data_IF_115524464394
#
_entry.id   IF_115524464394
#
_cell.length_a   1.000
_cell.length_b   1.000
_cell.length_c   1.000
_cell.angle_alpha   90.00
_cell.angle_beta   90.00
_cell.angle_gamma   90.00
#
_symmetry.space_group_name_H-M   'P 1'
#
loop_
_entity.id
_entity.type
_entity.pdbx_description
1 polymer ?
#
# COMPACT_ATOMS: atom_id res chain seq x y z
N UNK A 1 -12.80 19.35 -5.46
CA UNK A 1 -14.03 19.90 -5.25
C UNK A 1 -14.90 20.31 -4.04
N UNK A 2 -15.49 21.44 -4.29
CA UNK A 2 -15.93 22.08 -2.97
C UNK A 2 -16.98 21.16 -2.07
N UNK A 3 -16.14 22.09 -0.86
CA UNK A 3 -17.81 21.49 0.28
C UNK A 3 -18.85 21.84 0.22
N UNK A 4 -19.41 22.60 -0.05
CA UNK A 4 -20.95 22.89 -0.40
C UNK A 4 -22.20 21.80 -0.83
N UNK A 5 -21.45 20.87 -1.34
CA UNK A 5 -22.19 19.84 -2.50
C UNK A 5 -22.57 18.55 -1.68
N UNK A 6 -21.42 17.94 -0.87
CA UNK A 6 -21.77 17.19 0.23
C UNK A 6 -23.24 17.23 1.35
N UNK A 7 -22.99 18.65 2.16
CA UNK A 7 -23.39 19.51 2.85
C UNK A 7 -24.72 19.57 2.65
N UNK A 8 -25.47 19.38 0.58
CA UNK A 8 -26.65 19.64 0.51
C UNK A 8 -27.07 18.30 0.29
N UNK A 9 -26.60 17.58 0.31
CA UNK A 9 -26.96 15.93 0.16
C UNK A 9 -27.19 15.10 1.02
N UNK A 10 -26.19 15.66 1.86
CA UNK A 10 -26.68 15.05 3.65
C UNK A 10 -27.84 16.02 4.49
N UNK A 11 -28.23 16.87 3.83
CA UNK A 11 -29.37 18.08 4.10
C UNK A 11 -30.56 17.01 3.71
N UNK A 12 -30.64 16.70 2.27
CA UNK A 12 -31.64 16.17 1.80
C UNK A 12 -32.16 14.57 2.12
N UNK A 13 -31.54 14.20 2.94
CA UNK A 13 -31.41 12.74 3.39
C UNK A 13 -31.61 12.68 4.44
N UNK A 14 -31.36 14.09 5.60
CA UNK A 14 -31.87 14.23 6.49
C UNK A 14 -33.45 14.99 6.60
N UNK A 15 -33.99 15.52 5.55
CA UNK A 15 -34.98 16.22 5.54
C UNK A 15 -35.78 14.98 5.17
N UNK A 16 -35.58 13.98 4.44
CA UNK A 16 -36.03 12.55 4.31
C UNK A 16 -36.86 11.88 5.54
N UNK A 17 -35.63 11.87 6.07
CA UNK A 17 -35.92 10.91 7.61
C UNK A 17 -36.98 12.03 8.17
N UNK A 18 -36.87 13.03 8.53
CA UNK A 18 -37.87 13.60 9.11
C UNK A 18 -39.15 13.46 9.02
N UNK A 19 -39.62 13.58 7.16
CA UNK A 19 -40.50 13.33 6.84
C UNK A 19 -41.35 12.11 6.79
N UNK A 20 -40.44 11.02 7.06
CA UNK A 20 -41.22 9.53 7.00
C UNK A 20 -42.25 9.29 8.78
N UNK A 21 -41.62 10.30 9.28
CA UNK A 21 -42.04 10.47 10.95
C UNK A 21 -42.94 10.78 11.14
N UNK A 22 -44.06 11.68 10.45
CA UNK A 22 -45.17 11.92 10.88
C UNK A 22 -46.65 11.52 9.86
N UNK A 23 -46.49 10.34 9.50
CA UNK A 23 -47.80 9.73 9.06
C UNK A 23 -48.42 8.89 9.64
N UNK A 24 -48.69 8.95 11.16
CA UNK A 24 -49.36 7.77 11.84
C UNK A 24 -50.96 7.89 11.71
N UNK A 25 -51.86 7.77 10.97
CA UNK A 25 -53.33 7.60 11.72
C UNK A 25 -53.62 6.03 10.34
N UNK A 26 -54.51 5.38 10.75
CA UNK A 26 -54.48 3.87 10.23
C UNK A 26 -55.87 4.21 9.51
N UNK A 27 -56.09 3.32 8.52
CA UNK A 27 -57.13 2.58 8.28
C UNK A 27 -57.17 1.77 7.32
N UNK A 28 -57.49 0.80 7.03
CA UNK A 28 -57.94 -0.05 5.94
C UNK A 28 -57.27 -1.32 5.42
N UNK A 29 -58.00 -2.18 5.59
CA UNK A 29 -56.95 -3.69 5.62
C UNK A 29 -56.22 -4.33 4.55
N UNK A 30 -55.61 -4.42 3.94
CA UNK A 30 -55.08 -5.49 3.30
C UNK A 30 -54.27 -6.75 3.39
N UNK A 31 -54.19 -7.55 3.37
CA UNK A 31 -53.10 -8.68 4.29
C UNK A 31 -51.75 -9.01 3.06
N UNK A 32 -51.72 -8.02 2.59
CA UNK A 32 -50.32 -8.33 2.00
C UNK A 32 -48.86 -6.92 2.37
N UNK A 33 -49.72 -6.08 3.42
CA UNK A 33 -48.56 -5.23 3.76
C UNK A 33 -47.20 -5.17 4.83
N UNK A 34 -46.74 -6.44 4.94
CA UNK A 34 -45.99 -6.29 6.47
C UNK A 34 -44.70 -7.20 6.59
N UNK A 35 -44.55 -7.60 4.87
CA UNK A 35 -43.40 -7.75 4.48
C UNK A 35 -42.25 -6.59 4.71
N UNK A 36 -40.59 -6.28 5.47
CA UNK A 36 -40.23 -5.41 4.59
C UNK A 36 -39.54 -5.42 3.86
N UNK A 37 -39.31 -3.93 3.25
CA UNK A 37 -38.81 -3.59 1.77
C UNK A 37 -37.53 -4.62 1.07
N UNK A 38 -36.60 -4.50 1.76
CA UNK A 38 -35.87 -5.90 1.74
C UNK A 38 -36.43 -6.95 1.03
N UNK A 39 -37.44 -7.24 1.89
CA UNK A 39 -38.21 -9.37 1.32
C UNK A 39 -38.21 -8.93 -0.02
N UNK A 40 -39.52 -7.70 -0.40
CA UNK A 40 -40.25 -7.60 -1.48
C UNK A 40 -39.14 -7.07 -2.54
N UNK A 41 -37.94 -6.39 -2.31
CA UNK A 41 -37.24 -5.96 -3.57
C UNK A 41 -36.94 -7.19 -4.23
N UNK A 42 -36.94 -7.10 -5.70
CA UNK A 42 -35.78 -8.33 -6.71
C UNK A 42 -34.80 -8.28 -6.58
N UNK A 43 -34.06 -9.34 -6.45
CA UNK A 43 -32.90 -9.75 -6.51
C UNK A 43 -31.62 -8.80 -7.44
N UNK A 44 -31.85 -8.89 -9.06
CA UNK A 44 -31.54 -8.10 -9.57
C UNK A 44 -31.05 -6.57 -9.25
N UNK A 45 -32.30 -5.99 -8.43
CA UNK A 45 -32.33 -4.49 -8.12
C UNK A 45 -31.75 -4.89 -6.89
N UNK A 46 -31.63 -5.46 -5.77
CA UNK A 46 -30.81 -5.52 -4.89
C UNK A 46 -29.35 -5.43 -4.88
N UNK A 47 -28.92 -6.32 -6.11
CA UNK A 47 -27.28 -6.43 -6.53
C UNK A 47 -27.31 -4.85 -7.06
N UNK A 48 -27.91 -4.56 -7.42
CA UNK A 48 -27.83 -2.91 -8.43
C UNK A 48 -27.50 -1.82 -6.99
N UNK A 49 -28.33 -1.97 -6.39
CA UNK A 49 -28.14 -0.97 -5.03
C UNK A 49 -27.19 -1.21 -4.68
N UNK A 50 -26.51 -2.48 -3.83
CA UNK A 50 -25.37 -2.61 -3.08
C UNK A 50 -24.24 -2.50 -3.77
N UNK A 51 -24.21 -2.43 -5.12
CA UNK A 51 -23.06 -2.29 -5.96
C UNK A 51 -22.77 -0.91 -6.11
N UNK A 52 -23.75 0.46 -5.31
CA UNK A 52 -23.40 1.64 -5.79
C UNK A 52 -23.04 1.97 -4.04
N UNK A 53 -22.82 0.94 -3.08
CA UNK A 53 -22.38 1.33 -2.06
C UNK A 53 -20.95 1.00 -1.97
N UNK A 54 -20.09 1.85 -0.76
CA UNK A 54 -18.77 0.94 -0.99
C UNK A 54 -18.93 0.13 0.02
N UNK A 55 -17.49 -0.88 0.19
CA UNK A 55 -17.60 -2.57 0.43
C UNK A 55 -17.62 -2.40 2.73
N UNK A 56 -17.84 -1.01 2.84
CA UNK A 56 -17.99 -0.75 4.27
C UNK A 56 -19.10 -0.53 4.54
N UNK A 57 -20.16 -0.23 3.66
CA UNK A 57 -21.10 0.27 3.79
C UNK A 57 -22.26 -0.91 3.47
N UNK A 58 -21.85 -2.30 2.40
CA UNK A 58 -22.44 -3.53 2.52
C UNK A 58 -21.84 -3.94 3.70
N UNK A 59 -20.85 -3.79 4.21
CA UNK A 59 -20.59 -4.76 5.80
C UNK A 59 -21.27 -4.71 6.72
N UNK A 60 -21.88 -3.02 6.81
CA UNK A 60 -22.54 -2.26 7.89
C UNK A 60 -23.71 -2.90 7.50
N UNK A 61 -24.31 -2.97 6.34
CA UNK A 61 -25.94 -3.27 6.34
C UNK A 61 -26.24 -4.92 6.51
N UNK A 62 -24.94 -6.34 6.28
CA UNK A 62 -25.22 -6.93 6.59
C UNK A 62 -25.37 -7.51 7.90
N UNK A 63 -25.04 -6.41 9.15
CA UNK A 63 -25.00 -6.33 10.15
C UNK A 63 -26.24 -5.76 10.65
N UNK A 64 -26.50 -4.93 10.18
CA UNK A 64 -28.79 -4.69 10.24
C UNK A 64 -29.76 -5.86 10.81
N UNK A 65 -29.78 -6.86 9.99
CA UNK A 65 -30.75 -7.61 9.90
C UNK A 65 -30.40 -9.06 9.47
N UNK A 66 -30.92 -10.29 9.90
CA UNK A 66 -30.87 -11.59 9.49
C UNK A 66 -31.30 -11.67 7.83
N UNK A 67 -32.25 -10.87 7.34
CA UNK A 67 -32.80 -10.92 5.93
C UNK A 67 -31.80 -10.20 5.42
N UNK A 68 -31.33 -9.17 5.74
CA UNK A 68 -30.23 -8.64 4.57
C UNK A 68 -29.09 -9.13 4.68
N UNK A 69 -28.34 -10.18 5.63
CA UNK A 69 -27.37 -10.74 5.56
C UNK A 69 -27.78 -12.09 4.74
N UNK A 70 -28.52 -12.98 4.73
CA UNK A 70 -28.95 -14.15 4.11
C UNK A 70 -28.97 -13.11 2.63
N UNK A 71 -29.96 -12.17 2.32
CA UNK A 71 -29.73 -11.70 1.28
C UNK A 71 -28.61 -11.59 0.62
N UNK A 72 -27.96 -10.84 1.37
CA UNK A 72 -26.20 -10.35 0.74
C UNK A 72 -25.88 -11.77 0.90
N UNK A 73 -25.46 -12.39 1.53
CA UNK A 73 -24.86 -13.39 1.34
C UNK A 73 -24.92 -14.62 0.93
N UNK A 74 -26.52 -14.96 0.20
CA UNK A 74 -26.54 -15.77 -1.01
C UNK A 74 -26.46 -15.09 -2.16
N UNK A 75 -26.31 -13.65 -2.78
CA UNK A 75 -26.09 -13.30 -4.06
C UNK A 75 -24.71 -12.56 -4.04
N UNK A 76 -23.26 -12.87 -3.21
CA UNK A 76 -22.17 -12.12 -2.94
C UNK A 76 -21.55 -12.12 -4.01
N UNK A 77 -21.78 -13.34 -4.31
CA UNK A 77 -20.63 -13.29 -6.54
C UNK A 77 -21.05 -12.40 -7.32
N UNK A 78 -22.76 -12.19 -7.19
CA UNK A 78 -23.30 -11.01 -7.97
C UNK A 78 -23.25 -9.68 -8.02
N UNK A 79 -23.38 -9.27 -6.80
CA UNK A 79 -22.88 -8.17 -6.01
C UNK A 79 -21.45 -7.97 -6.41
N UNK A 80 -20.55 -8.55 -6.25
CA UNK A 80 -19.17 -7.93 -6.30
C UNK A 80 -18.77 -8.31 -7.95
N UNK A 81 -19.22 -9.19 -8.65
CA UNK A 81 -18.97 -8.63 -10.24
C UNK A 81 -20.05 -7.89 -10.27
N UNK A 82 -20.61 -7.16 -10.35
CA UNK A 82 -21.73 -5.90 -10.19
C UNK A 82 -20.73 -4.50 -9.82
N UNK A 83 -20.24 -4.96 -8.63
CA UNK A 83 -18.93 -3.65 -8.30
C UNK A 83 -18.46 -3.69 -8.67
N UNK A 84 -17.27 -4.36 -9.30
CA UNK A 84 -16.31 -4.14 -10.51
C UNK A 84 -16.51 -3.88 -11.78
N UNK A 85 -17.91 -4.88 -12.42
CA UNK A 85 -18.43 -3.88 -13.63
C UNK A 85 -19.37 -2.71 -13.30
N UNK A 86 -19.76 -2.05 -12.45
CA UNK A 86 -19.81 -1.00 -12.00
C UNK A 86 -18.78 0.36 -12.63
N UNK A 87 -17.64 0.31 -11.58
CA UNK A 87 -16.35 1.17 -11.44
C UNK A 87 -15.55 0.48 -12.76
N UNK A 88 -15.17 -0.20 -13.40
CA UNK A 88 -14.85 -0.61 -15.29
C UNK A 88 -15.77 0.13 -15.68
N UNK A 89 -16.68 0.82 -15.97
CA UNK A 89 -17.61 1.65 -16.32
C UNK A 89 -16.92 3.37 -16.38
N UNK A 90 -17.19 3.25 -14.98
CA UNK A 90 -16.61 4.54 -14.24
C UNK A 90 -15.33 5.22 -14.91
N UNK A 91 -14.40 4.40 -14.97
CA UNK A 91 -12.96 4.36 -15.42
C UNK A 91 -12.92 5.01 -17.27
N UNK A 92 -13.78 4.24 -18.21
CA UNK A 92 -14.03 4.13 -19.20
C UNK A 92 -14.57 5.76 -19.59
N UNK A 93 -15.33 6.14 -19.30
CA UNK A 93 -16.22 7.51 -19.13
C UNK A 93 -15.28 8.63 -18.58
N UNK A 94 -14.21 8.24 -18.04
CA UNK A 94 -13.20 9.46 -17.50
C UNK A 94 -12.09 9.30 -18.68
N UNK A 95 -11.81 8.29 -19.11
CA UNK A 95 -10.84 8.50 -19.88
C UNK A 95 -11.08 9.31 -21.39
N UNK A 96 -12.38 9.31 -21.65
CA UNK A 96 -12.67 10.15 -22.72
C UNK A 96 -12.98 12.09 -22.55
N UNK A 97 -12.70 12.03 -21.93
CA UNK A 97 -12.42 13.69 -20.84
C UNK A 97 -11.36 13.95 -20.91
N UNK A 98 -10.12 14.01 -22.54
CA UNK A 98 -8.74 14.42 -22.94
C UNK A 98 -8.53 15.75 -22.09
N UNK A 99 -7.10 15.32 -21.68
CA UNK A 99 -6.19 16.33 -21.20
C UNK A 99 -6.34 17.34 -20.01
N UNK A 100 -5.61 17.07 -19.09
CA UNK A 100 -5.35 17.94 -18.24
C UNK A 100 -4.38 17.38 -17.30
N UNK A 101 -3.23 17.81 -17.13
CA UNK A 101 -1.81 17.59 -16.51
C UNK A 101 -1.41 17.74 -15.17
N UNK A 102 -2.94 17.52 -14.24
CA UNK A 102 -3.46 18.21 -13.27
C UNK A 102 -3.66 16.70 -12.75
N UNK A 103 -2.30 15.76 -12.30
CA UNK A 103 -2.38 14.85 -11.04
C UNK A 103 -3.82 14.59 -10.85
N UNK A 104 -3.80 12.85 -11.48
CA UNK A 104 -4.94 12.35 -11.47
C UNK A 104 -4.38 11.81 -9.97
N UNK A 105 -5.05 11.68 -8.91
CA UNK A 105 -5.41 11.55 -7.81
C UNK A 105 -5.26 10.06 -7.61
N UNK A 106 -4.32 9.51 -7.41
CA UNK A 106 -3.61 7.87 -7.19
C UNK A 106 -4.92 7.39 -7.15
N UNK A 107 -5.67 7.09 -8.28
CA UNK A 107 -6.86 6.41 -8.08
C UNK A 107 -7.26 5.20 -7.47
N UNK A 108 -8.59 5.10 -6.85
CA UNK A 108 -9.33 3.79 -6.36
C UNK A 108 -9.82 2.62 -7.57
N UNK A 109 -8.28 2.41 -8.62
CA UNK A 109 -8.29 1.49 -9.37
C UNK A 109 -8.57 -0.26 -9.33
N UNK A 110 -9.56 -0.61 -8.60
CA UNK A 110 -9.98 -1.69 -8.28
C UNK A 110 -9.93 -2.64 -9.31
N UNK A 111 -10.34 -1.75 -10.67
CA UNK A 111 -10.66 -2.69 -12.12
C UNK A 111 -9.36 -3.15 -12.06
N UNK A 112 -8.63 -2.42 -12.12
CA UNK A 112 -6.84 -3.05 -12.31
C UNK A 112 -6.62 -4.19 -11.65
N UNK A 113 -6.46 -3.97 -10.45
CA UNK A 113 -6.07 -4.85 -9.53
C UNK A 113 -6.94 -6.04 -9.20
N UNK A 114 -8.00 -6.10 -9.43
CA UNK A 114 -8.84 -7.54 -9.71
C UNK A 114 -8.54 -8.11 -10.94
N UNK A 115 -8.21 -7.24 -11.41
CA UNK A 115 -6.98 -8.27 -13.27
C UNK A 115 -5.89 -8.88 -12.93
N UNK A 116 -5.04 -8.00 -11.84
CA UNK A 116 -3.70 -8.48 -11.91
C UNK A 116 -3.66 -9.58 -10.82
N UNK A 117 -4.76 -9.51 -10.05
CA UNK A 117 -5.20 -10.34 -9.23
C UNK A 117 -6.61 -11.47 -9.44
N UNK A 118 -6.73 -12.27 -10.03
CA UNK A 118 -7.66 -13.42 -10.22
C UNK A 118 -8.39 -14.21 -8.84
N UNK A 119 -9.25 -14.29 -8.59
CA UNK A 119 -9.48 -15.38 -7.46
C UNK A 119 -9.21 -16.87 -7.97
N UNK A 120 -8.73 -17.41 -7.38
CA UNK A 120 -8.31 -18.81 -8.10
C UNK A 120 -9.69 -19.72 -8.54
N UNK A 121 -9.97 -19.97 -9.81
CA UNK A 121 -10.95 -20.78 -10.54
C UNK A 121 -11.20 -22.00 -9.24
N UNK A 122 -12.52 -21.85 -9.18
CA UNK A 122 -13.64 -23.15 -7.94
C UNK A 122 -13.30 -24.36 -8.69
N UNK A 123 -12.52 -25.32 -7.31
CA UNK A 123 -12.27 -26.11 -7.60
C UNK A 123 -13.50 -27.45 -7.32
N UNK A 124 -13.87 -27.45 -8.43
CA UNK A 124 -14.93 -28.56 -8.46
C UNK A 124 -14.16 -30.11 -8.57
N UNK A 125 -14.58 -30.95 -7.21
CA UNK A 125 -13.92 -32.07 -7.09
C UNK A 125 -15.17 -32.89 -7.92
N UNK A 126 -15.00 -33.27 -9.05
CA UNK A 126 -15.34 -34.66 -10.25
C UNK A 126 -17.29 -34.37 -10.19
N UNK A 127 -17.65 -33.49 -10.43
CA UNK A 127 -19.31 -33.60 -10.85
C UNK A 127 -19.45 -32.85 -12.11
N UNK A 128 -19.49 -34.09 -13.75
CA UNK A 128 -19.87 -33.36 -14.56
C UNK A 128 -20.93 -32.51 -15.08
N UNK A 129 -21.13 -31.66 -15.76
CA UNK A 129 -21.63 -31.20 -16.25
C UNK A 129 -21.14 -30.01 -17.09
N UNK A 130 -20.78 -29.79 -18.52
CA UNK A 130 -20.34 -28.67 -19.10
C UNK A 130 -21.07 -27.91 -19.55
N UNK A 131 -21.90 -27.07 -18.83
CA UNK A 131 -22.51 -25.44 -18.55
C UNK A 131 -22.21 -24.43 -17.41
N UNK A 132 -20.98 -24.84 -16.58
CA UNK A 132 -20.88 -23.96 -15.72
C UNK A 132 -19.72 -22.89 -16.00
N UNK A 133 -19.58 -21.50 -16.27
CA UNK A 133 -18.82 -20.21 -16.27
C UNK A 133 -17.62 -20.94 -15.49
N UNK A 134 -16.77 -21.19 -16.03
CA UNK A 134 -15.32 -21.40 -15.60
C UNK A 134 -14.58 -19.91 -15.23
N UNK A 135 -15.77 -18.74 -14.99
CA UNK A 135 -15.59 -17.61 -14.35
C UNK A 135 -14.56 -17.32 -12.70
N UNK A 136 -13.53 -16.35 -12.86
CA UNK A 136 -13.39 -16.13 -11.88
C UNK A 136 -14.66 -15.44 -10.73
N UNK A 137 -14.82 -16.35 -9.80
CA UNK A 137 -15.52 -16.53 -8.11
C UNK A 137 -15.55 -14.76 -7.50
N UNK A 138 -15.59 -13.45 -7.53
CA UNK A 138 -15.29 -13.07 -6.91
C UNK A 138 -16.32 -12.76 -5.37
N UNK A 139 -15.46 -12.81 -4.05
CA UNK A 139 -16.57 -12.63 -3.55
C UNK A 139 -16.28 -11.07 -2.29
N UNK A 140 -17.43 -10.68 -1.35
CA UNK A 140 -16.84 -9.27 -0.65
C UNK A 140 -15.44 -9.08 -0.20
N UNK A 141 -15.77 -10.69 0.63
CA UNK A 141 -14.17 -10.67 1.25
C UNK A 141 -12.92 -10.67 0.24
N UNK A 142 -12.90 -11.19 -0.62
CA UNK A 142 -11.96 -11.02 -1.81
C UNK A 142 -11.71 -9.73 -2.35
N UNK A 143 -13.26 -8.21 -2.51
CA UNK A 143 -12.33 -7.86 -2.76
C UNK A 143 -12.04 -6.71 -1.57
N UNK A 144 -12.01 -7.15 -0.78
CA UNK A 144 -11.77 -6.40 0.63
C UNK A 144 -10.32 -6.52 0.65
N UNK A 145 -9.52 -7.69 0.47
CA UNK A 145 -8.55 -7.99 0.27
C UNK A 145 -7.54 -6.89 -0.58
N UNK A 146 -8.35 -7.14 -2.05
CA UNK A 146 -8.17 -6.47 -3.05
C UNK A 146 -8.08 -4.96 -2.83
N UNK A 147 -8.65 -4.66 -2.00
CA UNK A 147 -8.76 -3.18 -1.46
C UNK A 147 -7.47 -2.86 -0.76
N UNK A 148 -7.29 -3.65 0.12
CA UNK A 148 -6.27 -3.49 1.38
C UNK A 148 -4.90 -3.58 0.20
N UNK A 149 -4.58 -4.79 -0.21
CA UNK A 149 -3.34 -4.65 -1.38
C UNK A 149 -3.35 -3.14 -2.25
N UNK A 150 -4.15 -2.71 -2.42
CA UNK A 150 -4.35 -1.46 -3.58
C UNK A 150 -3.88 -0.32 -2.49
N UNK A 151 -4.30 -0.29 -1.38
CA UNK A 151 -4.12 1.10 -0.44
C UNK A 151 -2.93 1.00 0.13
N UNK A 152 -2.00 -0.75 0.14
CA UNK A 152 -0.84 -0.43 0.22
C UNK A 152 0.21 -0.42 -1.11
N UNK A 153 -0.09 -0.31 -2.06
CA UNK A 153 0.64 0.02 -3.28
C UNK A 153 0.52 1.73 -2.89
N UNK A 154 -0.76 1.96 -2.97
CA UNK A 154 -1.35 4.08 -2.76
C UNK A 154 0.02 4.49 -1.57
N UNK A 155 -0.33 3.87 -0.62
CA UNK A 155 0.69 4.08 0.56
C UNK A 155 1.86 4.30 0.56
N UNK A 156 2.52 2.75 0.11
CA UNK A 156 4.01 2.99 -0.17
C UNK A 156 4.42 3.65 -1.45
N UNK A 157 3.88 4.22 -2.57
CA UNK A 157 4.45 4.83 -3.42
C UNK A 157 4.17 6.06 -2.78
N UNK A 158 3.26 6.04 -1.97
CA UNK A 158 3.12 8.24 -1.35
C UNK A 158 4.47 8.12 -0.75
N UNK A 159 4.85 7.09 0.11
CA UNK A 159 6.13 7.68 0.98
C UNK A 159 7.59 7.33 0.60
N UNK A 160 7.37 6.42 -0.02
CA UNK A 160 8.52 6.67 -1.11
C UNK A 160 8.51 7.52 -2.27
N UNK A 161 8.14 8.10 -2.85
CA UNK A 161 8.51 9.17 -3.39
C UNK A 161 7.90 10.56 -2.34
N UNK A 162 7.41 10.63 -1.50
CA UNK A 162 7.60 11.77 -0.49
C UNK A 162 9.57 11.48 -0.12
N UNK A 163 9.89 10.48 0.37
CA UNK A 163 11.50 10.48 0.95
C UNK A 163 11.96 10.51 -0.10
N UNK A 164 11.89 10.00 -1.50
CA UNK A 164 12.94 10.28 -2.80
C UNK A 164 12.99 11.49 -3.02
N UNK A 165 11.80 12.27 -3.35
CA UNK A 165 11.82 13.90 -3.72
C UNK A 165 12.26 14.52 -2.50
N UNK A 166 11.99 14.75 -1.09
CA UNK A 166 12.66 15.08 0.31
C UNK A 166 14.04 14.76 0.05
N UNK A 167 14.64 13.55 -0.13
CA UNK A 167 16.09 13.57 -0.20
C UNK A 167 17.03 14.40 -1.39
N UNK A 168 16.21 14.18 -2.34
CA UNK A 168 16.73 14.74 -3.99
C UNK A 168 17.03 16.39 -3.76
N UNK A 169 15.68 16.73 -3.25
CA UNK A 169 15.54 18.17 -3.17
C UNK A 169 17.06 19.00 -2.22
N UNK A 170 17.40 18.27 -0.58
CA UNK A 170 18.29 17.94 0.07
C UNK A 170 19.81 17.62 -0.41
N UNK A 171 20.08 16.55 -1.81
CA UNK A 171 20.89 16.56 -1.62
C UNK A 171 21.67 17.32 -3.46
N UNK A 172 20.85 17.38 -4.37
CA UNK A 172 20.36 17.82 -5.67
C UNK A 172 21.51 18.87 -6.00
N UNK A 173 22.27 19.08 -6.60
CA UNK A 173 23.48 20.31 -6.69
C UNK A 173 22.27 21.58 -7.36
N UNK A 174 21.58 21.22 -8.27
CA UNK A 174 20.38 21.94 -8.87
C UNK A 174 19.45 22.40 -7.95
N UNK A 175 18.70 21.40 -7.22
CA UNK A 175 17.38 21.68 -6.55
C UNK A 175 17.79 22.35 -5.13
N UNK A 176 18.55 22.16 -4.50
CA UNK A 176 19.02 22.15 -3.04
C UNK A 176 19.35 24.20 -3.00
N UNK A 177 19.89 24.85 -3.79
CA UNK A 177 19.63 26.13 -4.23
C UNK A 177 18.18 26.72 -4.31
N UNK A 178 17.77 25.96 -5.54
CA UNK A 178 16.35 26.83 -6.07
C UNK A 178 15.15 26.54 -5.15
N UNK A 179 15.29 25.14 -4.62
CA UNK A 179 14.19 25.10 -3.39
C UNK A 179 14.43 25.82 -2.39
N UNK A 180 15.29 26.87 -2.05
CA UNK A 180 15.63 27.03 -0.46
C UNK A 180 14.82 28.26 -0.90
N UNK A 181 14.39 28.97 -1.98
CA UNK A 181 14.01 30.49 -2.38
C UNK A 181 12.13 30.99 -1.72
N UNK A 182 11.45 30.13 -2.05
CA UNK A 182 10.19 30.31 -1.36
C UNK A 182 9.31 29.55 -0.92
N UNK A 183 8.54 29.90 0.17
CA UNK A 183 7.75 28.90 1.12
C UNK A 183 6.94 28.31 0.15
N UNK A 184 5.78 29.32 -0.33
CA UNK A 184 4.86 29.07 -1.15
C UNK A 184 4.99 28.42 -2.15
N UNK A 185 6.04 28.48 -2.88
CA UNK A 185 7.06 27.49 -3.96
C UNK A 185 7.38 26.64 -3.38
N UNK A 186 7.93 26.67 -2.37
CA UNK A 186 8.52 25.25 -2.07
C UNK A 186 7.22 24.01 -1.62
N UNK A 187 6.11 24.73 -1.16
CA UNK A 187 5.02 23.22 -1.03
C UNK A 187 4.54 23.21 -2.00
N UNK A 188 3.77 23.93 -3.37
CA UNK A 188 3.53 23.05 -4.41
C UNK A 188 4.24 22.48 -5.05
N UNK A 189 5.73 23.04 -5.22
CA UNK A 189 6.70 22.23 -6.19
C UNK A 189 7.04 20.47 -5.34
N UNK A 190 7.16 20.66 -4.06
CA UNK A 190 6.72 19.96 -3.59
C UNK A 190 5.88 18.64 -3.46
N UNK A 191 4.64 19.30 -3.73
CA UNK A 191 3.44 18.36 -3.66
C UNK A 191 3.06 17.78 -5.37
N UNK A 192 3.57 18.98 -6.10
CA UNK A 192 3.67 18.29 -7.60
C UNK A 192 4.67 17.45 -8.03
N UNK A 193 6.10 17.39 -7.31
CA UNK A 193 6.81 16.54 -7.78
C UNK A 193 6.55 15.06 -6.92
N UNK A 194 5.89 14.99 -5.63
CA UNK A 194 5.71 13.37 -4.77
C UNK A 194 4.67 13.01 -5.85
N UNK A 195 3.65 13.57 -5.92
CA UNK A 195 2.63 13.33 -7.13
C UNK A 195 3.02 12.82 -8.21
N UNK A 196 3.47 13.15 -9.09
CA UNK A 196 4.27 12.77 -10.17
C UNK A 196 5.02 11.65 -10.25
N UNK A 197 5.73 11.54 -8.72
CA UNK A 197 6.55 10.17 -8.38
C UNK A 197 5.45 9.36 -8.17
N UNK A 198 4.94 9.48 -6.86
CA UNK A 198 3.67 8.46 -6.93
C UNK A 198 2.93 8.02 -8.07
N UNK A 199 2.36 8.79 -8.50
CA UNK A 199 1.75 8.37 -10.24
C UNK A 199 2.24 7.94 -11.28
N UNK A 200 4.14 7.45 -11.31
CA UNK A 200 4.99 6.62 -12.11
C UNK A 200 4.94 5.14 -11.17
N UNK A 201 5.23 5.29 -9.75
CA UNK A 201 5.45 4.22 -9.33
C UNK A 201 4.37 3.55 -8.62
N UNK A 202 3.34 3.77 -8.84
CA UNK A 202 2.15 3.21 -8.64
C UNK A 202 1.92 1.66 -8.97
N UNK A 203 1.67 1.87 -10.48
CA UNK A 203 1.58 0.25 -11.17
C UNK A 203 2.42 -0.45 -10.61
N UNK A 204 3.91 0.42 -11.21
CA UNK A 204 5.37 -0.87 -10.91
C UNK A 204 4.92 -1.53 -9.62
N UNK A 205 4.53 -1.01 -8.44
CA UNK A 205 4.38 -1.45 -7.22
C UNK A 205 3.56 -2.28 -6.62
N UNK A 206 2.40 -2.65 -7.40
CA UNK A 206 1.50 -3.50 -7.98
C UNK A 206 1.84 -4.67 -8.32
N UNK A 207 2.75 -4.57 -9.39
CA UNK A 207 3.43 -5.42 -10.25
C UNK A 207 4.63 -6.43 -9.29
N UNK A 208 5.37 -5.44 -8.32
CA UNK A 208 6.05 -5.63 -7.22
C UNK A 208 5.56 -6.93 -6.67
N UNK A 209 4.02 -6.73 -5.95
CA UNK A 209 3.58 -7.39 -5.08
C UNK A 209 3.04 -8.61 -5.49
N UNK A 210 2.13 -8.75 -7.71
CA UNK A 210 2.28 -9.14 -8.14
C UNK A 210 3.08 -10.71 -8.25
N UNK A 211 4.15 -10.23 -8.13
CA UNK A 211 5.63 -11.21 -8.75
C UNK A 211 6.30 -11.50 -7.28
N UNK A 212 5.96 -10.84 -5.85
CA UNK A 212 6.39 -11.67 -4.37
C UNK A 212 5.33 -12.37 -4.22
N UNK A 213 3.67 -12.58 -4.45
CA UNK A 213 3.14 -13.25 -4.07
C UNK A 213 3.00 -14.34 -4.95
N UNK A 214 3.14 -14.41 -6.12
CA UNK A 214 3.40 -15.41 -7.15
C UNK A 214 4.49 -16.47 -6.78
N UNK A 215 5.51 -15.83 -6.61
CA UNK A 215 6.74 -16.20 -6.46
C UNK A 215 7.09 -17.12 -4.81
N UNK A 216 6.12 -16.27 -3.74
CA UNK A 216 5.56 -17.00 -2.76
C UNK A 216 4.80 -18.42 -2.68
N UNK A 217 3.95 -18.34 -3.53
CA UNK A 217 2.82 -19.03 -3.37
C UNK A 217 3.40 -20.71 -4.84
N UNK A 218 4.44 -20.44 -5.28
CA UNK A 218 5.07 -21.41 -6.02
C UNK A 218 6.44 -21.95 -5.13
N UNK A 219 6.69 -21.50 -4.28
CA UNK A 219 7.33 -21.85 -2.84
C UNK A 219 6.80 -23.20 -1.96
N UNK A 220 5.70 -22.45 -1.60
CA UNK A 220 4.60 -23.02 -0.45
C UNK A 220 3.96 -24.38 -1.68
N UNK A 221 3.88 -24.23 -2.92
CA UNK A 221 3.08 -25.46 -3.71
C UNK A 221 3.72 -26.99 -4.01
N UNK A 222 5.05 -26.76 -3.64
CA UNK A 222 5.73 -27.86 -4.11
C UNK A 222 5.94 -27.52 -5.73
N UNK A 223 5.51 -26.69 -6.60
CA UNK A 223 5.33 -26.41 -7.87
C UNK A 223 6.90 -26.18 -8.46
N UNK A 224 7.16 -26.45 -9.03
CA UNK A 224 8.74 -25.92 -9.67
C UNK A 224 8.81 -24.63 -10.87
N UNK A 225 7.91 -23.85 -10.51
CA UNK A 225 7.60 -22.60 -10.89
C UNK A 225 9.07 -21.81 -10.89
N UNK A 226 9.74 -21.34 -11.97
CA UNK A 226 10.77 -20.76 -11.85
C UNK A 226 10.60 -19.01 -11.95
N UNK A 227 11.27 -18.40 -11.50
CA UNK A 227 11.42 -17.40 -11.33
C UNK A 227 11.16 -16.55 -12.64
N UNK A 228 11.66 -17.26 -13.73
CA UNK A 228 11.68 -17.01 -15.07
C UNK A 228 10.51 -16.91 -15.73
N UNK A 229 9.73 -18.18 -15.45
CA UNK A 229 8.52 -18.12 -15.98
C UNK A 229 7.37 -17.62 -15.34
N UNK A 230 7.49 -16.98 -14.32
CA UNK A 230 7.07 -15.52 -13.50
C UNK A 230 7.46 -14.52 -14.66
N UNK A 231 8.48 -14.32 -14.84
CA UNK A 231 8.54 -13.00 -15.88
C UNK A 231 8.42 -12.72 -17.22
N UNK A 232 8.21 -14.41 -17.50
CA UNK A 232 7.54 -14.71 -19.44
C UNK A 232 6.37 -14.90 -19.04
N UNK A 233 5.54 -14.59 -18.37
CA UNK A 233 4.44 -14.84 -17.91
C UNK A 233 3.68 -13.01 -18.15
N UNK A 234 2.43 -13.33 -18.29
CA UNK A 234 1.26 -11.62 -18.28
C UNK A 234 1.42 -11.51 -16.46
N UNK A 235 1.32 -10.09 -16.28
CA UNK A 235 1.97 -8.39 -17.08
C UNK A 235 3.10 -8.69 -17.37
N UNK A 236 4.54 -9.17 -17.35
CA UNK A 236 6.12 -9.12 -17.36
C UNK A 236 6.22 -9.55 -19.12
N UNK A 237 5.64 -10.07 -19.90
CA UNK A 237 5.51 -9.97 -21.42
C UNK A 237 5.47 -8.87 -22.02
N UNK A 238 5.00 -7.85 -21.22
CA UNK A 238 5.40 -6.55 -22.13
C UNK A 238 7.01 -5.71 -21.20
N UNK A 239 7.87 -5.90 -21.98
CA UNK A 239 8.62 -5.18 -21.35
C UNK A 239 9.29 -3.41 -20.81
N UNK A 240 8.03 -2.82 -21.16
CA UNK A 240 8.21 -1.91 -20.30
C UNK A 240 7.66 -2.09 -19.05
N UNK A 241 6.56 -2.85 -19.01
CA UNK A 241 6.04 -3.09 -17.56
C UNK A 241 7.60 -3.68 -16.65
N UNK A 242 8.12 -4.99 -17.49
CA UNK A 242 9.04 -5.50 -16.61
C UNK A 242 10.42 -4.55 -16.31
N UNK A 243 11.02 -3.78 -17.14
CA UNK A 243 11.41 -1.86 -16.81
C UNK A 243 11.01 -1.37 -15.76
N UNK A 244 10.47 -0.76 -15.51
CA UNK A 244 9.92 0.27 -14.74
C UNK A 244 9.36 -0.51 -13.38
N UNK A 245 8.98 -2.12 -13.57
CA UNK A 245 9.06 -2.48 -11.94
C UNK A 245 10.10 -3.06 -11.53
N UNK A 246 11.23 -3.40 -12.72
CA UNK A 246 12.53 -3.08 -12.54
C UNK A 246 13.12 -2.01 -11.78
N UNK A 247 12.81 -0.99 -11.75
CA UNK A 247 13.35 0.26 -11.48
C UNK A 247 12.73 0.85 -10.06
N UNK A 248 11.79 0.32 -10.26
CA UNK A 248 11.21 0.80 -9.36
C UNK A 248 11.42 0.22 -7.87
N UNK A 249 11.59 -1.85 -8.16
CA UNK A 249 12.63 -2.57 -7.46
C UNK A 249 14.11 -1.84 -6.72
N UNK A 250 14.62 -1.32 -7.48
CA UNK A 250 16.06 -0.43 -7.41
C UNK A 250 15.62 0.79 -6.43
N UNK A 251 14.96 1.58 -7.17
CA UNK A 251 14.18 2.96 -6.09
C UNK A 251 13.89 2.07 -4.72
N UNK A 252 13.17 1.31 -4.28
CA UNK A 252 12.60 0.73 -3.03
C UNK A 252 13.58 0.73 -2.23
N UNK A 253 14.60 -0.60 -2.48
CA UNK A 253 15.69 -1.03 -2.08
C UNK A 253 16.50 -0.43 -1.73
N UNK A 254 16.86 0.30 -2.61
CA UNK A 254 18.40 1.46 -2.27
C UNK A 254 17.52 3.13 -1.24
N UNK A 255 16.04 3.02 -1.14
CA UNK A 255 15.57 4.26 -0.65
C UNK A 255 15.59 3.70 0.94
N UNK A 256 15.41 2.09 1.06
CA UNK A 256 15.42 1.57 2.40
C UNK A 256 16.28 1.49 3.16
N UNK A 257 17.86 1.05 2.05
CA UNK A 257 18.87 1.20 2.41
C UNK A 257 19.81 2.38 3.36
N UNK A 258 19.04 3.68 2.52
CA UNK A 258 19.48 4.61 2.78
C UNK A 258 18.98 5.19 4.18
N UNK A 259 17.88 4.67 4.28
CA UNK A 259 16.85 4.75 5.59
C UNK A 259 17.31 4.00 6.92
N UNK A 260 17.75 2.95 6.51
CA UNK A 260 18.68 2.34 7.55
C UNK A 260 20.28 2.11 7.92
N UNK A 261 20.57 3.45 7.48
CA UNK A 261 21.91 4.08 7.44
C UNK A 261 21.99 5.07 8.50
N UNK A 262 22.99 5.58 9.30
CA UNK A 262 24.11 4.27 9.92
C UNK A 262 23.96 3.24 10.73
N UNK A 263 22.75 3.14 11.21
CA UNK A 263 22.29 2.08 12.31
C UNK A 263 22.39 0.53 11.95
N UNK A 264 22.37 0.05 10.74
CA UNK A 264 23.02 -1.22 10.22
C UNK A 264 23.88 -1.30 8.74
N UNK A 265 24.99 -1.83 8.70
CA UNK A 265 26.02 -2.00 7.76
C UNK A 265 25.25 -2.34 6.55
N UNK A 266 25.85 -1.85 5.56
CA UNK A 266 25.09 -2.49 4.42
C UNK A 266 24.92 -3.93 4.16
N UNK A 267 25.83 -4.70 4.10
CA UNK A 267 25.61 -5.94 4.24
C UNK A 267 24.51 -6.57 4.67
N UNK A 268 24.41 -5.96 6.05
CA UNK A 268 23.12 -6.82 6.60
C UNK A 268 21.98 -6.33 6.02
N UNK A 269 21.68 -5.20 5.75
CA UNK A 269 20.62 -4.55 5.32
C UNK A 269 19.93 -5.45 3.89
N UNK A 270 20.85 -5.76 3.24
CA UNK A 270 20.75 -6.92 2.33
C UNK A 270 19.62 -7.93 2.67
N UNK A 271 20.32 -8.70 3.65
CA UNK A 271 19.84 -10.09 4.29
C UNK A 271 18.50 -9.41 5.04
N UNK A 272 18.12 -8.42 5.36
CA UNK A 272 17.17 -7.99 6.03
C UNK A 272 15.85 -7.48 4.79
N UNK A 273 16.09 -6.86 3.90
CA UNK A 273 15.64 -6.60 2.86
C UNK A 273 14.92 -7.72 2.56
N UNK A 274 15.75 -9.14 1.99
CA UNK A 274 15.55 -9.73 1.40
C UNK A 274 14.36 -10.47 2.35
N UNK A 275 14.65 -11.09 3.02
CA UNK A 275 13.67 -11.45 4.37
C UNK A 275 12.42 -10.80 4.21
N UNK A 276 12.41 -9.35 4.24
CA UNK A 276 10.84 -8.72 4.34
C UNK A 276 10.24 -8.97 2.96
N UNK A 277 10.71 -8.57 2.27
CA UNK A 277 10.38 -9.13 0.65
C UNK A 277 9.59 -10.40 0.31
N UNK A 278 10.51 -11.56 0.91
CA UNK A 278 9.96 -12.77 0.96
C UNK A 278 9.07 -13.15 1.79
N UNK A 279 9.04 -12.44 3.30
CA UNK A 279 8.15 -12.88 4.54
C UNK A 279 7.03 -12.36 4.93
N UNK A 280 7.09 -10.93 4.45
CA UNK A 280 5.69 -9.88 4.52
C UNK A 280 5.85 -8.95 3.31
N UNK A 281 6.09 -9.31 2.24
CA UNK A 281 6.00 -8.90 1.10
C UNK A 281 5.75 -7.12 1.25
N UNK A 282 5.24 -6.47 1.13
CA UNK A 282 5.37 -4.58 0.99
C UNK A 282 4.83 -4.07 2.13
N UNK A 283 4.18 -5.10 2.81
CA UNK A 283 3.35 -4.46 4.00
C UNK A 283 3.92 -3.86 5.13
N UNK A 284 5.11 -4.33 5.42
CA UNK A 284 6.01 -4.29 6.63
C UNK A 284 7.29 -2.93 6.07
N UNK A 285 7.11 -2.71 4.71
CA UNK A 285 8.20 -1.77 3.85
C UNK A 285 7.32 -0.45 4.37
N UNK A 286 5.99 -0.71 3.66
CA UNK A 286 5.26 0.26 4.35
C UNK A 286 5.59 0.59 5.21
N UNK A 287 5.07 0.12 6.53
CA UNK A 287 5.06 0.04 8.08
C UNK A 287 6.31 1.13 8.74
N UNK A 288 7.68 0.39 7.72
CA UNK A 288 8.55 0.99 7.75
C UNK A 288 9.16 2.78 7.58
N UNK A 289 8.25 3.34 6.24
CA UNK A 289 8.73 4.05 5.77
C UNK A 289 7.70 4.83 6.37
N UNK A 290 6.12 4.71 7.26
CA UNK A 290 5.46 5.29 7.88
C UNK A 290 6.23 6.05 9.40
N UNK A 291 6.89 4.84 9.19
CA UNK A 291 7.81 5.27 11.18
C UNK A 291 8.77 6.23 10.64
N UNK A 292 9.33 5.65 9.66
CA UNK A 292 10.45 6.92 9.33
C UNK A 292 9.86 8.23 9.42
N UNK A 293 8.86 8.62 8.45
CA UNK A 293 7.72 9.86 7.87
C UNK A 293 7.67 10.66 9.76
N UNK A 294 7.01 9.59 10.16
CA UNK A 294 6.98 10.08 11.44
C UNK A 294 7.61 11.08 12.51
N UNK A 295 9.00 10.61 12.43
CA UNK A 295 10.34 10.87 12.96
C UNK A 295 10.86 12.38 12.29
N UNK A 296 9.89 12.57 10.96
CA UNK A 296 10.49 13.83 9.91
C UNK A 296 9.74 15.08 10.01
N UNK A 297 8.24 14.76 11.19
CA UNK A 297 7.59 15.33 11.21
C UNK A 297 7.65 16.49 12.30
N UNK A 298 7.51 17.99 12.39
CA UNK A 298 7.82 18.81 13.47
C UNK A 298 7.52 19.11 14.83
N UNK A 299 6.11 18.09 15.23
CA UNK A 299 6.01 17.41 16.30
C UNK A 299 7.02 16.56 17.46
N UNK A 300 8.04 16.12 16.54
CA UNK A 300 8.86 14.86 17.28
C UNK A 300 10.27 16.32 17.65
N UNK A 301 10.24 16.82 16.74
CA UNK A 301 11.74 17.92 16.79
C UNK A 301 11.40 18.60 17.91
N UNK A 302 10.26 19.48 18.86
CA UNK A 302 9.85 19.62 19.90
C UNK A 302 10.64 18.96 21.15
N UNK A 303 10.84 18.42 21.25
CA UNK A 303 11.64 17.48 22.82
C UNK A 303 13.01 16.92 22.42
N UNK A 304 13.84 17.30 21.49
CA UNK A 304 15.36 17.72 21.74
C UNK A 304 15.99 18.34 21.21
N UNK A 305 15.93 19.31 21.70
CA UNK A 305 16.59 20.66 21.21
C UNK A 305 16.62 22.12 22.78
N UNK A 306 17.03 21.66 23.62
CA UNK A 306 17.31 23.05 24.65
C UNK A 306 18.63 22.66 24.40
N UNK A 307 19.20 23.89 24.20
CA UNK A 307 20.87 24.00 24.75
C UNK A 307 20.89 24.49 26.11
N UNK A 308 21.57 24.24 27.09
CA UNK A 308 22.00 24.48 28.50
C UNK A 308 22.88 25.47 28.47
N UNK A 309 22.15 26.82 29.06
CA UNK A 309 22.89 28.30 29.27
C UNK A 309 22.72 28.20 31.16
N UNK A 310 23.91 27.61 31.31
CA UNK A 310 24.16 28.22 32.92
C UNK A 310 24.36 29.47 33.03
N UNK A 311 23.79 30.23 33.83
CA UNK A 311 24.17 31.43 34.45
C UNK A 311 23.65 31.64 36.16
N UNK A 312 24.30 32.43 37.12
CA UNK A 312 23.61 31.76 38.31
C UNK A 312 23.35 33.09 39.74
N UNK A 313 23.01 32.34 40.57
CA UNK A 313 22.17 33.21 41.64
C UNK A 313 21.75 34.98 42.02
N UNK A 314 20.89 35.16 42.11
CA UNK A 314 20.62 35.36 43.22
C UNK A 314 19.16 35.79 43.98
N UNK A 315 18.93 35.24 45.01
CA UNK A 315 17.80 35.88 46.09
C UNK A 315 16.79 36.58 45.92
N UNK A 316 15.55 36.36 46.30
CA UNK A 316 14.58 37.06 47.63
C UNK A 316 13.24 36.56 47.62
N UNK A 317 12.45 35.97 48.06
CA UNK A 317 11.28 35.57 49.53
C UNK A 317 10.32 36.50 49.66
N UNK A 318 9.30 35.47 50.02
CA UNK A 318 8.16 35.65 50.73
C UNK A 318 6.88 35.14 49.11
N UNK A 319 5.56 34.51 49.60
CA UNK A 319 5.05 34.85 50.76
C UNK A 319 3.67 33.41 50.75
N UNK A 320 3.26 32.53 51.67
CA UNK A 320 2.32 31.83 52.02
C UNK A 320 1.30 31.63 50.90
N UNK A 321 0.79 30.44 50.96
CA UNK A 321 -0.06 29.71 52.07
C UNK A 321 -1.10 28.30 51.26
N UNK A 322 -1.20 27.52 51.88
CA UNK A 322 -1.76 25.88 52.06
C UNK A 322 -2.91 25.61 52.31
N UNK A 323 -3.75 25.22 52.26
CA UNK A 323 -3.93 23.31 51.27
C UNK A 323 -5.49 23.34 50.67
N UNK A 324 -5.51 22.66 50.27
CA UNK A 324 -6.70 21.68 49.92
C UNK A 324 -6.36 20.68 49.40
N UNK A 325 -6.88 19.30 49.70
CA UNK A 325 -6.67 17.63 49.58
C UNK A 325 -7.63 16.87 48.24
N UNK A 326 -6.66 16.63 47.54
CA UNK A 326 -7.19 15.41 46.65
C UNK A 326 -6.71 14.89 45.96
N UNK A 327 -6.31 13.83 45.71
CA UNK A 327 -5.50 12.87 44.95
C UNK A 327 -5.86 12.38 43.75
N UNK A 328 -4.71 12.77 42.67
CA UNK A 328 -5.01 11.93 41.48
C UNK A 328 -4.56 10.88 41.31
N UNK A 329 -4.80 9.63 40.77
CA UNK A 329 -4.41 8.64 40.65
C UNK A 329 -3.09 8.28 39.70
N UNK A 330 -1.79 7.71 39.98
CA UNK A 330 -0.87 7.41 39.32
C UNK A 330 -1.22 6.64 38.23
N UNK A 331 -0.32 6.73 37.18
CA UNK A 331 0.04 5.96 36.00
C UNK A 331 -0.40 5.96 34.65
N UNK A 332 -0.56 6.69 33.22
CA UNK A 332 0.51 6.03 32.49
C UNK A 332 2.27 7.06 32.24
N UNK A 333 3.12 6.51 32.70
CA UNK A 333 4.33 7.52 32.49
C UNK A 333 4.20 7.44 30.75
N UNK A 334 4.00 8.68 30.02
CA UNK A 334 4.77 9.18 29.34
C UNK A 334 6.34 9.24 29.18
N UNK A 335 6.90 7.84 29.11
CA UNK A 335 8.59 7.15 28.99
C UNK A 335 8.88 8.45 27.65
N UNK A 336 9.66 9.44 27.92
CA UNK A 336 10.44 9.94 27.01
C UNK A 336 11.07 8.75 26.58
N UNK A 337 10.87 7.93 25.34
CA UNK A 337 11.30 7.69 24.44
C UNK A 337 12.29 8.12 23.75
N UNK A 338 13.48 8.26 24.13
CA UNK A 338 14.99 8.72 23.46
C UNK A 338 15.09 8.15 22.31
N UNK A 339 14.04 7.36 21.65
CA UNK A 339 13.83 6.45 20.36
C UNK A 339 13.23 6.79 19.82
N UNK A 340 13.59 6.96 18.23
CA UNK A 340 12.90 7.38 17.21
C UNK A 340 11.89 6.63 16.87
N UNK A 341 10.62 6.31 16.53
CA UNK A 341 9.79 5.46 15.42
C UNK A 341 10.42 4.28 14.77
N UNK A 342 11.38 5.12 13.72
CA UNK A 342 11.92 4.21 13.10
C UNK A 342 12.89 3.65 14.06
N UNK A 343 13.45 3.91 14.72
CA UNK A 343 14.69 3.11 15.53
C UNK A 343 13.22 1.78 16.30
N UNK A 344 12.67 1.92 16.92
CA UNK A 344 11.75 0.76 17.66
C UNK A 344 10.66 0.16 16.36
N UNK A 345 10.81 0.75 15.34
CA UNK A 345 10.38 -0.50 14.14
C UNK A 345 11.73 -1.19 14.08
N UNK A 346 12.62 -0.60 13.75
CA UNK A 346 14.07 -1.40 13.35
C UNK A 346 13.99 -2.73 14.53
N UNK A 347 13.79 -2.42 15.72
CA UNK A 347 14.10 -3.48 17.40
C UNK A 347 13.13 -4.41 16.87
N UNK A 348 11.79 -4.34 16.53
CA UNK A 348 10.84 -5.12 16.51
C UNK A 348 11.15 -5.72 15.42
N UNK A 349 11.71 -5.37 14.25
CA UNK A 349 11.82 -6.14 13.29
C UNK A 349 13.05 -7.26 13.29
N UNK A 350 13.90 -6.57 14.35
CA UNK A 350 14.74 -7.36 14.96
C UNK A 350 14.60 -8.97 15.64
N UNK A 351 14.11 -8.38 16.41
CA UNK A 351 13.08 -9.18 17.43
C UNK A 351 12.22 -10.09 16.58
N UNK A 352 11.46 -9.73 15.97
CA UNK A 352 10.56 -10.68 14.57
C UNK A 352 11.26 -11.82 14.04
N UNK A 353 12.52 -11.10 13.36
CA UNK A 353 13.64 -11.71 12.70
C UNK A 353 13.99 -13.03 13.40
N UNK A 354 14.84 -13.09 14.84
CA UNK A 354 14.95 -13.70 15.77
C UNK A 354 14.33 -14.98 15.85
N UNK A 355 13.28 -14.52 16.17
CA UNK A 355 12.16 -15.54 16.50
C UNK A 355 11.93 -16.15 15.08
N UNK A 356 11.57 -15.82 14.10
CA UNK A 356 11.35 -16.48 12.47
C UNK A 356 12.74 -17.40 12.07
N UNK A 357 14.06 -16.66 12.11
CA UNK A 357 15.15 -17.42 12.26
C UNK A 357 15.43 -18.75 12.91
N UNK A 358 15.18 -18.50 14.47
CA UNK A 358 14.61 -19.81 15.51
C UNK A 358 13.62 -20.67 15.06
N UNK A 359 12.91 -20.46 14.64
CA UNK A 359 11.51 -21.11 14.09
C UNK A 359 11.96 -22.16 13.18
N UNK A 360 12.45 -21.41 12.26
CA UNK A 360 13.06 -22.10 10.75
C UNK A 360 13.81 -23.26 10.90
N UNK A 361 15.26 -22.36 11.98
CA UNK A 361 16.02 -23.87 12.61
C UNK A 361 15.85 -25.04 13.23
N UNK A 362 14.49 -25.17 13.77
CA UNK A 362 13.49 -26.20 14.59
C UNK A 362 12.61 -26.55 13.43
N UNK A 363 12.22 -25.97 12.19
CA UNK A 363 11.24 -26.65 11.62
C UNK A 363 11.71 -26.82 10.51
N UNK A 364 12.85 -27.28 10.34
CA UNK A 364 13.77 -27.46 9.07
C UNK A 364 13.22 -26.91 7.53
N UNK A 365 13.08 -25.85 7.89
CA UNK A 365 12.26 -24.66 6.82
C UNK A 365 13.40 -25.06 5.41
N UNK A 366 12.46 -25.92 4.52
CA UNK A 366 12.55 -25.89 2.95
C UNK A 366 12.81 -24.56 2.26
N UNK A 367 13.33 -23.85 2.88
CA UNK A 367 14.07 -23.16 1.77
C UNK A 367 15.10 -23.51 1.07
N UNK A 368 15.00 -24.52 0.33
CA UNK A 368 15.79 -24.90 -1.28
C UNK A 368 16.03 -23.71 -1.71
N UNK A 369 16.77 -22.98 -1.21
CA UNK A 369 17.19 -22.00 -3.47
C UNK A 369 17.90 -22.73 -3.68
N UNK A 370 17.88 -23.51 -4.73
CA UNK A 370 19.07 -23.96 -5.38
C UNK A 370 19.79 -22.87 -6.39
N UNK A 371 20.70 -22.13 -5.92
CA UNK A 371 21.70 -21.80 -6.26
C UNK A 371 23.04 -22.38 -6.31
N UNK A 372 23.73 -22.60 -7.07
CA UNK A 372 24.93 -23.69 -7.71
C UNK A 372 25.73 -22.67 -6.96
N UNK A 373 26.52 -23.14 -5.96
CA UNK A 373 27.27 -23.22 -5.03
C UNK A 373 28.35 -24.32 -4.33
N UNK A 374 29.45 -24.74 -5.54
CA UNK A 374 30.05 -25.91 -4.58
C UNK A 374 31.15 -25.11 -3.69
N UNK A 375 30.67 -25.69 -2.29
CA UNK A 375 31.40 -25.66 -1.21
C UNK A 375 30.83 -25.96 0.21
N UNK A 376 31.25 -26.26 0.88
CA UNK A 376 31.60 -26.87 2.10
C UNK A 376 30.75 -26.82 3.35
N UNK A 377 30.30 -27.83 3.76
CA UNK A 377 29.50 -28.36 4.63
C UNK A 377 29.42 -27.69 5.88
N UNK A 378 28.57 -26.53 6.15
CA UNK A 378 28.17 -26.48 7.49
C UNK A 378 26.60 -25.63 7.44
N UNK A 379 25.84 -26.10 8.27
CA UNK A 379 24.17 -26.00 8.69
C UNK A 379 23.88 -24.75 8.37
N UNK A 380 24.42 -24.13 7.37
CA UNK A 380 23.92 -22.61 7.39
C UNK A 380 22.66 -22.50 5.88
N UNK A 381 21.65 -22.41 6.56
CA UNK A 381 20.70 -22.01 5.84
C UNK A 381 21.13 -21.06 5.07
N UNK A 382 21.06 -20.37 3.67
CA UNK A 382 21.40 -19.27 3.17
C UNK A 382 19.99 -18.53 2.87
N UNK A 383 19.59 -17.87 4.03
CA UNK A 383 19.15 -16.71 3.47
C UNK A 383 19.13 -16.16 2.43
N UNK A 384 17.49 -16.21 1.44
CA UNK A 384 17.66 -15.69 0.45
C UNK A 384 18.28 -14.09 0.07
N UNK A 385 19.35 -14.03 -0.83
CA UNK A 385 19.50 -13.04 -1.57
C UNK A 385 19.24 -12.24 -2.05
N UNK A 386 19.29 -10.81 -1.42
CA UNK A 386 18.72 -9.68 -2.16
C UNK A 386 18.49 -9.80 -3.80
N UNK A 387 19.62 -9.97 -4.29
CA UNK A 387 19.94 -10.35 -5.63
C UNK A 387 18.66 -11.59 -6.12
N UNK A 388 19.15 -12.74 -5.65
CA UNK A 388 17.92 -14.09 -5.86
C UNK A 388 16.75 -14.29 -5.72
N UNK A 389 16.15 -13.04 -5.45
CA UNK A 389 14.67 -12.49 -5.03
C UNK A 389 13.91 -11.92 -6.36
N UNK A 390 14.59 -10.71 -7.06
CA UNK A 390 14.10 -10.39 -8.04
C UNK A 390 15.50 -9.63 -9.40
N UNK A 391 16.21 -9.17 -8.94
CA UNK A 391 17.32 -8.94 -9.79
C UNK A 391 18.09 -10.05 -10.67
N UNK A 392 18.35 -10.91 -10.42
CA UNK A 392 18.96 -11.82 -11.14
C UNK A 392 17.59 -12.58 -11.83
N UNK A 393 16.74 -12.98 -11.93
CA UNK A 393 15.67 -13.12 -12.77
C UNK A 393 15.37 -12.21 -13.34
N UNK A 394 14.92 -11.33 -13.11
CA UNK A 394 14.52 -9.87 -13.57
C UNK A 394 15.40 -9.76 -15.07
N UNK A 395 17.03 -9.66 -14.40
CA UNK A 395 18.10 -9.12 -15.35
C UNK A 395 18.32 -10.06 -16.82
N UNK A 396 18.39 -11.64 -16.31
CA UNK A 396 18.36 -12.44 -17.31
C UNK A 396 17.24 -12.09 -18.43
N UNK A 397 16.09 -11.81 -17.74
CA UNK A 397 15.04 -11.45 -18.65
C UNK A 397 14.84 -10.58 -19.77
N UNK A 398 15.68 -9.40 -18.76
CA UNK A 398 15.68 -8.22 -19.69
C UNK A 398 16.93 -8.42 -21.05
N UNK A 399 18.07 -9.09 -20.74
CA UNK A 399 19.47 -9.60 -21.14
C UNK A 399 19.11 -10.21 -22.26
N UNK A 400 17.86 -11.32 -22.04
CA UNK A 400 16.85 -12.21 -23.24
C UNK A 400 16.70 -11.28 -24.12
N UNK A 401 15.73 -10.40 -23.66
CA UNK A 401 14.91 -9.75 -24.72
C UNK A 401 15.82 -8.51 -25.58
N UNK A 402 17.19 -8.42 -25.26
CA UNK A 402 17.89 -7.65 -25.89
C UNK A 402 17.78 -6.17 -25.26
N UNK A 403 16.73 -6.09 -24.56
CA UNK A 403 16.73 -4.32 -23.45
C UNK A 403 17.57 -3.91 -22.88
N UNK A 404 19.16 -4.26 -23.22
CA UNK A 404 20.19 -3.55 -22.81
C UNK A 404 21.10 -2.95 -24.22
N UNK A 405 21.37 -1.89 -23.58
CA UNK A 405 21.21 -0.73 -22.69
C UNK A 405 19.22 -0.61 -22.83
N UNK A 406 18.78 0.20 -21.72
CA UNK A 406 17.62 1.15 -22.22
C UNK A 406 17.36 2.33 -21.01
N UNK A 407 16.50 3.03 -21.47
CA UNK A 407 16.29 4.44 -21.46
C UNK A 407 16.01 4.60 -19.57
N UNK A 408 16.69 5.43 -18.98
CA UNK A 408 15.77 5.25 -16.90
C UNK A 408 14.64 6.53 -17.34
N UNK A 409 13.60 5.99 -16.78
CA UNK A 409 12.44 6.79 -16.67
C UNK A 409 13.09 8.34 -15.70
N UNK A 410 12.58 9.54 -15.86
CA UNK A 410 13.10 10.93 -15.48
C UNK A 410 11.65 11.30 -14.81
N UNK A 411 11.68 11.97 -13.88
CA UNK A 411 10.72 12.28 -13.37
C UNK A 411 10.94 14.15 -12.81
N UNK A 412 10.54 14.96 -13.71
CA UNK A 412 10.64 16.63 -13.56
C UNK A 412 10.58 16.35 -11.81
N UNK A 413 11.19 17.54 -11.13
CA UNK A 413 11.38 17.98 -9.71
C UNK A 413 11.08 19.87 -9.93
N UNK A 414 12.18 19.84 -10.54
CA UNK A 414 12.90 21.54 -10.76
C UNK A 414 13.14 21.66 -11.82
N UNK A 415 12.83 23.44 -12.43
CA UNK A 415 13.61 23.80 -13.17
C UNK A 415 15.16 22.68 -14.45
N UNK A 416 15.14 21.87 -14.60
CA UNK A 416 16.88 21.68 -14.92
C UNK A 416 17.44 20.29 -14.10
N UNK A 417 15.85 19.86 -12.96
CA UNK A 417 15.95 18.74 -12.06
C UNK A 417 14.98 18.05 -11.79
N UNK A 418 15.42 16.47 -11.71
CA UNK A 418 14.54 15.44 -12.15
C UNK A 418 15.40 14.31 -11.62
N UNK A 419 14.18 13.70 -10.37
CA UNK A 419 14.61 12.31 -9.81
C UNK A 419 14.83 10.90 -11.33
N UNK A 420 15.70 10.41 -10.85
CA UNK A 420 16.15 9.66 -11.78
C UNK A 420 15.87 8.11 -11.38
N UNK A 421 14.54 7.37 -12.44
CA UNK A 421 14.20 6.11 -11.87
C UNK A 421 15.26 5.14 -13.18
N UNK A 422 16.27 4.44 -12.51
CA UNK A 422 16.87 3.88 -13.35
C UNK A 422 17.93 2.34 -12.36
N UNK A 423 18.30 1.68 -13.00
CA UNK A 423 19.34 1.08 -12.64
C UNK A 423 20.39 1.10 -13.57
N UNK A 424 21.33 0.03 -12.83
CA UNK A 424 23.11 0.22 -13.98
C UNK A 424 23.09 -0.46 -14.90
N UNK A 425 21.87 -0.79 -15.50
CA UNK A 425 22.07 -1.05 -17.15
C UNK A 425 21.29 0.35 -18.26
N UNK A 426 21.40 1.21 -17.30
CA UNK A 426 20.00 2.23 -17.71
C UNK A 426 21.66 3.15 -18.58
N UNK A 427 21.38 4.01 -20.00
CA UNK A 427 21.66 4.94 -20.65
C UNK A 427 21.54 5.93 -20.06
N UNK A 428 22.63 7.18 -19.61
CA UNK A 428 22.40 7.72 -19.71
C UNK A 428 21.96 9.42 -20.58
N UNK A 429 22.10 8.69 -21.47
CA UNK A 429 21.48 9.55 -22.90
C UNK A 429 22.66 10.33 -23.25
N UNK A 430 23.76 10.04 -22.48
CA UNK A 430 25.26 10.54 -22.61
C UNK A 430 26.00 10.90 -24.38
N UNK A 431 25.91 10.04 -24.79
CA UNK A 431 25.86 9.47 -26.29
C UNK A 431 24.99 10.70 -27.34
N UNK A 432 24.76 11.60 -26.91
CA UNK A 432 24.07 12.33 -28.32
C UNK A 432 24.81 14.00 -27.98
#
# INVERSE_FOLDING_TARGET
MSPPVVHRFRHIIHRARSSVSRQRKPTITSPQRNDPLWKRLPTSVLVQILAECDLFDIYSLILTCRLLHRRIYRNESAIAQEYLRRRRRQLQFSEDLEYDELIDSPGDDLSFISVLFPPPPPQYSGIDNGMRDDLPEYTLGYLADLTRCWTTCIRLSYYLAEYVVRHHLQTDALAQPLWSSSKTQKEVVYSRAVGLLQARLLYPMAYLVFFLETNATALDSNQPLSQQSILQAPPFTNTSILLSTHHCMHLLCTSVQRLMAPEIPHTSTENWLGLLLTTSTLERLMDFFVAAAADSSPSAIATTTTPAKRKPSSSSLSTRSSPSSSPPLSSLSSSSSTWTRRREFMWKMRADLGEFLALAGTRGARFSFACGGSGSGNGDYPLPSLGGIWFEAAQREICRRGAIPHFCDEVPVLHGSAVVLGCEFCDDGSFL
#
